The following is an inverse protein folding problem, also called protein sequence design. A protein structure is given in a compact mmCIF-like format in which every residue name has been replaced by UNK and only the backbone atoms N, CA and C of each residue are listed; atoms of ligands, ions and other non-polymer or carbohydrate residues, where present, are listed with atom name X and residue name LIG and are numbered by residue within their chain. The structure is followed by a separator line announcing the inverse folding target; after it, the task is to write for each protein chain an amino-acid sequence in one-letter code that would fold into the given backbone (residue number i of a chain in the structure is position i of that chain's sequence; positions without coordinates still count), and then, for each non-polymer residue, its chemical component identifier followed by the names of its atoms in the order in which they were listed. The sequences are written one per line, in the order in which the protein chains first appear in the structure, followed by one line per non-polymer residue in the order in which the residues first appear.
data_IF_663672409690
#
_entry.id   IF_663672409690
#
_cell.length_a   1.000
_cell.length_b   1.000
_cell.length_c   1.000
_cell.angle_alpha   90.00
_cell.angle_beta   90.00
_cell.angle_gamma   90.00
#
_symmetry.space_group_name_H-M   'P 1'
#
loop_
_entity.id
_entity.type
_entity.pdbx_description
1 polymer ?
#
# COMPACT_ATOMS: atom_id res chain seq x y z
N UNK A 1 15.76 -12.18 -6.96
CA UNK A 1 14.48 -11.94 -7.09
C UNK A 1 13.52 -10.61 -6.40
N UNK A 2 13.04 -9.81 -7.04
CA UNK A 2 12.38 -9.07 -6.23
C UNK A 2 11.15 -9.28 -5.66
N UNK A 3 10.83 -8.95 -4.05
CA UNK A 3 10.49 -9.33 -3.06
C UNK A 3 9.25 -8.37 -3.31
N UNK A 4 7.71 -8.85 -3.48
CA UNK A 4 6.39 -8.60 -3.66
C UNK A 4 6.09 -7.21 -2.61
N UNK A 5 5.39 -6.65 -2.64
CA UNK A 5 5.26 -5.49 -1.29
C UNK A 5 3.98 -5.09 -1.59
N UNK A 6 2.88 -5.19 -0.64
CA UNK A 6 1.70 -3.98 -1.07
C UNK A 6 2.15 -3.41 0.23
N UNK A 7 1.47 -1.90 -0.11
CA UNK A 7 1.65 -0.86 0.13
C UNK A 7 0.44 -0.60 1.34
N UNK A 8 -0.03 -0.23 2.58
CA UNK A 8 -0.71 0.13 3.37
C UNK A 8 -0.65 1.51 3.27
N UNK A 9 -1.75 2.44 2.88
CA UNK A 9 -2.24 3.81 2.69
C UNK A 9 -2.73 4.35 0.92
N UNK A 10 -2.84 5.51 0.82
CA UNK A 10 -3.61 5.95 -0.51
C UNK A 10 -2.83 7.45 -0.64
N UNK A 11 -2.53 7.71 0.47
CA UNK A 11 -1.85 9.44 0.36
C UNK A 11 -0.51 9.78 0.01
N UNK A 12 0.02 10.61 -0.29
CA UNK A 12 1.62 11.49 -0.74
C UNK A 12 2.27 10.52 -0.35
N UNK A 13 2.31 10.30 1.10
CA UNK A 13 3.31 9.10 1.40
C UNK A 13 3.21 7.77 1.30
N UNK A 14 2.08 7.18 0.56
CA UNK A 14 2.12 5.95 -0.53
C UNK A 14 2.31 6.29 -1.60
N UNK A 15 2.10 7.59 -2.31
CA UNK A 15 2.91 7.47 -3.70
C UNK A 15 4.82 7.68 -4.20
N UNK A 16 4.86 8.24 -2.53
CA UNK A 16 6.61 8.46 -2.72
C UNK A 16 7.32 7.40 -2.15
N UNK A 17 6.71 6.62 -1.43
CA UNK A 17 6.89 4.84 -0.90
C UNK A 17 6.90 4.24 -2.68
N UNK A 18 5.66 4.29 -3.16
CA UNK A 18 5.77 3.86 -4.44
C UNK A 18 7.31 4.05 -5.62
N UNK A 19 7.62 5.33 -5.63
CA UNK A 19 7.96 5.57 -6.30
C UNK A 19 9.31 5.33 -5.86
N UNK A 20 10.05 6.04 -4.50
CA UNK A 20 10.94 4.83 -4.11
C UNK A 20 11.40 3.40 -4.28
N UNK A 21 10.49 2.62 -3.96
CA UNK A 21 10.06 1.04 -3.87
C UNK A 21 10.73 0.77 -5.54
N UNK A 22 10.15 1.56 -6.72
CA UNK A 22 10.08 1.07 -7.81
C UNK A 22 11.86 1.37 -8.56
N UNK A 23 11.63 2.82 -7.92
CA UNK A 23 13.25 3.20 -8.46
C UNK A 23 14.92 2.79 -7.90
N UNK A 24 14.83 2.39 -6.50
CA UNK A 24 16.05 2.50 -5.77
C UNK A 24 15.84 1.09 -4.85
N UNK A 25 14.92 0.14 -4.81
CA UNK A 25 15.04 -0.78 -4.37
C UNK A 25 14.78 -2.58 -4.80
N UNK A 26 14.94 -3.53 -4.04
CA UNK A 26 14.66 -5.12 -4.22
C UNK A 26 13.31 -5.06 -4.13
N UNK A 27 12.36 -4.31 -3.63
CA UNK A 27 10.68 -4.78 -3.74
C UNK A 27 10.38 -4.67 -5.34
N UNK A 28 8.91 -4.97 -5.30
CA UNK A 28 8.21 -5.14 -6.50
C UNK A 28 7.16 -4.70 -6.21
N UNK A 29 6.52 -3.31 -6.01
CA UNK A 29 4.92 -2.72 -5.50
C UNK A 29 3.76 -3.48 -6.32
N UNK A 30 3.47 -4.44 -5.86
CA UNK A 30 1.72 -5.39 -6.59
C UNK A 30 0.35 -4.32 -6.36
N UNK A 31 0.21 -3.91 -5.36
CA UNK A 31 -0.93 -3.64 -4.94
C UNK A 31 -1.06 -2.17 -3.52
N UNK A 32 -1.50 -1.54 -3.80
CA UNK A 32 -2.17 -0.78 -2.50
C UNK A 32 -3.35 -1.51 -1.55
N UNK A 33 -3.45 -1.10 -0.22
CA UNK A 33 -4.59 -0.84 0.48
C UNK A 33 -4.98 -0.06 1.85
N UNK A 34 -6.06 -0.01 1.90
CA UNK A 34 -7.05 0.66 2.67
C UNK A 34 -8.04 0.06 3.83
N UNK A 35 -8.47 0.36 4.83
CA UNK A 35 -9.89 -0.36 5.08
C UNK A 35 -11.17 -0.20 4.19
N UNK A 36 -12.03 -1.13 4.09
CA UNK A 36 -12.84 -0.99 2.93
C UNK A 36 -13.45 0.60 2.75
N UNK A 37 -13.61 1.37 4.01
CA UNK A 37 -14.40 2.62 4.11
C UNK A 37 -13.43 3.39 3.67
N UNK A 38 -12.79 3.57 3.36
CA UNK A 38 -11.74 4.56 2.57
C UNK A 38 -11.21 4.48 1.00
N UNK A 39 -11.78 3.17 0.65
CA UNK A 39 -11.73 2.92 -0.55
C UNK A 39 -12.40 3.83 -1.60
N UNK A 40 -11.91 4.88 -2.26
CA UNK A 40 -12.66 5.90 -3.28
C UNK A 40 -12.57 5.25 -4.22
N UNK A 41 -11.39 5.03 -5.13
CA UNK A 41 -11.03 4.03 -6.08
C UNK A 41 -10.50 3.10 -5.94
N UNK A 42 -10.39 2.13 -7.31
CA UNK A 42 -10.09 0.39 -7.00
C UNK A 42 -8.53 0.78 -7.99
N UNK A 43 -7.84 1.74 -8.26
CA UNK A 43 -6.47 1.88 -8.79
C UNK A 43 -5.55 3.09 -8.06
N UNK A 44 -4.32 2.78 -7.82
CA UNK A 44 -3.54 4.15 -7.34
C UNK A 44 -2.00 4.21 -8.07
N UNK A 45 -1.37 5.16 -8.33
CA UNK A 45 -0.18 4.94 -9.28
C UNK A 45 -0.64 3.85 -10.41
N UNK A 46 -1.39 3.51 -10.56
CA UNK A 46 -1.74 2.53 -11.70
C UNK A 46 -1.63 0.80 -11.58
N UNK A 47 -1.50 0.72 -9.75
CA UNK A 47 -1.99 -0.67 -9.21
C UNK A 47 -3.26 -0.53 -8.40
N UNK A 48 -3.77 -1.95 -8.29
CA UNK A 48 -4.80 -2.58 -7.70
C UNK A 48 -5.08 -1.59 -6.34
N UNK A 49 -6.24 -1.34 -6.09
CA UNK A 49 -6.56 -1.32 -4.55
C UNK A 49 -7.55 -1.69 -3.72
N UNK A 50 -6.46 -2.74 -3.19
CA UNK A 50 -7.76 -3.66 -2.30
C UNK A 50 -8.19 -3.76 -0.86
N UNK A 51 -9.09 -3.32 -0.22
CA UNK A 51 -9.54 -3.51 1.07
C UNK A 51 -8.88 -4.48 1.58
N UNK A 52 -8.12 -4.18 2.82
CA UNK A 52 -7.31 -4.74 3.39
C UNK A 52 -7.68 -5.92 4.73
N UNK A 53 -8.70 -6.25 4.58
CA UNK A 53 -9.95 -7.53 4.88
C UNK A 53 -9.65 -7.92 3.86
N UNK A 54 -9.11 -7.95 2.82
CA UNK A 54 -8.95 -9.02 1.73
C UNK A 54 -7.72 -9.33 1.43
N UNK A 55 -6.48 -8.16 1.62
CA UNK A 55 -5.51 -8.33 1.63
C UNK A 55 -4.63 -9.77 1.39
N UNK A 56 -5.24 -10.50 2.74
CA UNK A 56 -4.81 -11.90 2.79
C UNK A 56 -5.10 -13.12 1.84
N UNK A 57 -5.88 -12.61 1.34
CA UNK A 57 -6.20 -13.71 0.17
C UNK A 57 -5.99 -13.41 -0.86
N UNK A 58 -6.30 -12.67 -1.22
CA UNK A 58 -5.29 -11.86 -2.44
C UNK A 58 -3.43 -12.16 -2.42
N UNK A 59 -3.31 -11.37 -1.11
CA UNK A 59 -1.77 -11.51 -1.45
C UNK A 59 -0.79 -12.11 -0.03
N UNK A 60 -0.63 -13.62 -0.49
CA UNK A 60 -0.70 -14.36 0.62
C UNK A 60 0.93 -13.87 1.51
N UNK A 61 0.61 -13.85 3.02
CA UNK A 61 1.79 -13.44 3.79
C UNK A 61 3.06 -14.38 3.52
N UNK A 62 3.25 -15.21 3.34
CA UNK A 62 4.72 -15.95 3.21
C UNK A 62 5.10 -15.34 1.77
N UNK A 63 4.32 -14.89 1.04
CA UNK A 63 5.03 -14.27 -0.35
C UNK A 63 5.10 -13.18 -0.80
N UNK A 64 4.30 -12.05 -0.26
CA UNK A 64 4.05 -10.65 0.07
C UNK A 64 4.55 -10.24 1.43
N UNK A 65 5.56 -8.99 1.36
CA UNK A 65 5.86 -8.20 2.25
C UNK A 65 4.77 -6.71 2.42
N UNK A 66 4.66 -6.37 3.47
CA UNK A 66 3.41 -4.93 3.65
C UNK A 66 4.72 -3.79 4.31
N UNK A 67 4.34 -2.50 3.82
CA UNK A 67 4.61 -1.31 4.06
C UNK A 67 3.76 -0.33 4.57
N UNK A 68 3.61 0.06 5.68
CA UNK A 68 2.63 1.09 6.17
C UNK A 68 3.32 2.04 6.09
N UNK A 69 2.08 2.85 4.83
CA UNK A 69 2.36 4.61 4.48
C UNK A 69 1.35 5.22 5.06
N UNK A 70 1.26 5.65 6.31
CA UNK A 70 0.19 6.30 7.23
C UNK A 70 0.83 7.71 7.36
N UNK A 71 0.69 8.90 7.44
CA UNK A 71 0.75 9.70 7.59
C UNK A 71 -0.41 10.28 9.15
N UNK A 72 0.67 10.54 10.33
CA UNK A 72 -0.28 11.18 11.35
C UNK A 72 -1.98 12.14 10.99
N UNK A 73 -2.83 11.33 10.99
CA UNK A 73 -4.36 11.71 11.03
C UNK A 73 -4.58 12.70 12.36
N UNK A 74 -5.13 13.75 12.33
CA UNK A 74 -5.73 14.38 13.49
C UNK A 74 -4.76 14.32 14.66
N UNK A 75 -3.40 14.72 14.33
CA UNK A 75 -2.35 14.47 15.64
C UNK A 75 -2.59 15.89 16.27
N UNK A 76 -3.60 16.72 16.49
CA UNK A 76 -3.87 17.65 17.45
C UNK A 76 -5.68 17.69 17.23
N UNK A 77 -6.60 17.00 17.19
CA UNK A 77 -7.70 16.86 17.60
C UNK A 77 -8.21 17.32 19.28
N UNK A 78 -8.23 18.42 19.92
CA UNK A 78 -8.36 18.64 20.50
C UNK A 78 -9.86 18.79 20.33
#
# INVERSE_FOLDING_TARGET
MRKKLVIFGLGDIAELAFFYFNTDSTYDVVAFTVDSSYIEDSTFCGLPVVAFENVAEHYATGQHEMFIALSYSKLNAV
#
